data_IF_012389956908
#
_entry.id   IF_012389956908
#
_cell.length_a   1.000
_cell.length_b   1.000
_cell.length_c   1.000
_cell.angle_alpha   90.00
_cell.angle_beta   90.00
_cell.angle_gamma   90.00
#
_symmetry.space_group_name_H-M   'P 1'
#
loop_
_entity.id
_entity.type
_entity.pdbx_description
1 polymer ?
#
# COMPACT_ATOMS: atom_id res chain seq x y z
N UNK A 1 -17.55 -34.31 -16.86
CA UNK A 1 -16.57 -33.16 -16.62
C UNK A 1 -15.52 -33.33 -16.64
N UNK A 2 -14.72 -31.88 -17.41
CA UNK A 2 -13.64 -31.96 -18.00
C UNK A 2 -12.36 -31.66 -17.00
N UNK A 3 -11.24 -31.96 -16.98
CA UNK A 3 -9.96 -31.41 -15.51
C UNK A 3 -10.47 -29.79 -15.35
N UNK A 4 -10.75 -29.13 -16.00
CA UNK A 4 -10.73 -27.58 -16.47
C UNK A 4 -11.90 -27.09 -15.34
N UNK A 5 -13.06 -28.13 -15.40
CA UNK A 5 -14.58 -27.83 -14.22
C UNK A 5 -13.96 -28.55 -12.90
N UNK A 6 -12.63 -29.40 -13.03
CA UNK A 6 -12.77 -30.16 -11.65
C UNK A 6 -11.51 -28.99 -11.13
N UNK A 7 -10.45 -28.49 -11.81
CA UNK A 7 -9.89 -27.50 -10.98
C UNK A 7 -10.51 -26.05 -10.86
N UNK A 8 -11.51 -25.38 -11.84
CA UNK A 8 -12.19 -24.48 -11.19
C UNK A 8 -13.23 -24.72 -10.00
N UNK A 9 -13.62 -25.63 -9.73
CA UNK A 9 -14.28 -26.21 -8.30
C UNK A 9 -13.60 -26.26 -7.54
N UNK A 10 -12.42 -27.02 -7.39
CA UNK A 10 -11.13 -26.67 -6.59
C UNK A 10 -10.46 -25.39 -5.99
N UNK A 11 -10.39 -24.44 -7.36
CA UNK A 11 -9.81 -23.16 -7.08
C UNK A 11 -11.24 -22.34 -6.19
N UNK A 12 -12.80 -22.53 -6.13
CA UNK A 12 -13.29 -21.96 -6.03
C UNK A 12 -13.49 -22.31 -4.69
N UNK A 13 -13.43 -23.44 -4.10
CA UNK A 13 -13.43 -24.33 -2.92
C UNK A 13 -12.04 -23.59 -1.86
N UNK A 14 -10.96 -23.52 -2.83
CA UNK A 14 -9.96 -22.95 -2.48
C UNK A 14 -9.43 -21.73 -1.80
N UNK A 15 -10.21 -20.80 -2.91
CA UNK A 15 -10.43 -19.16 -2.49
C UNK A 15 -11.66 -18.77 -1.75
N UNK A 16 -12.76 -19.50 -1.24
CA UNK A 16 -13.68 -19.25 -0.38
C UNK A 16 -13.26 -18.12 0.76
N UNK A 17 -13.81 -16.60 0.80
CA UNK A 17 -13.49 -15.92 1.24
C UNK A 17 -13.46 -16.21 2.69
N UNK A 18 -11.85 -16.44 3.73
CA UNK A 18 -11.89 -16.90 4.77
C UNK A 18 -12.25 -15.11 5.63
N UNK A 19 -12.78 -15.76 6.74
CA UNK A 19 -13.10 -13.86 7.54
C UNK A 19 -11.40 -13.75 8.25
N UNK A 20 -10.65 -12.65 7.60
CA UNK A 20 -9.42 -12.79 8.54
C UNK A 20 -9.63 -12.44 10.18
N UNK A 21 -8.65 -12.47 11.09
CA UNK A 21 -8.70 -12.17 12.05
C UNK A 21 -9.02 -10.86 12.80
N UNK A 22 -9.53 -10.56 13.44
CA UNK A 22 -10.16 -8.95 13.57
C UNK A 22 -8.75 -8.20 14.08
N UNK A 23 -7.47 -8.70 14.49
CA UNK A 23 -6.58 -8.26 15.00
C UNK A 23 -5.61 -8.20 13.54
N UNK A 24 -5.56 -8.57 12.88
CA UNK A 24 -4.99 -8.98 11.72
C UNK A 24 -4.54 -7.23 10.96
N UNK A 25 -5.69 -6.20 10.69
CA UNK A 25 -5.93 -5.48 10.03
C UNK A 25 -5.44 -4.46 11.15
N UNK A 26 -5.19 -4.63 12.06
CA UNK A 26 -4.24 -3.50 13.20
C UNK A 26 -2.80 -3.79 13.39
N UNK A 27 -2.22 -5.03 13.09
CA UNK A 27 -1.16 -5.49 13.12
C UNK A 27 -0.27 -5.05 11.40
N UNK A 28 -0.99 -5.39 10.97
CA UNK A 28 -0.68 -4.62 9.17
C UNK A 28 -0.70 -3.19 9.39
N UNK A 29 -1.35 -2.64 9.48
CA UNK A 29 -1.37 -1.12 9.62
C UNK A 29 -0.17 -0.71 10.40
N UNK A 30 0.45 -1.33 11.56
CA UNK A 30 1.12 -1.05 12.31
C UNK A 30 2.73 -1.18 11.62
N UNK A 31 3.27 -2.60 11.23
CA UNK A 31 4.07 -2.71 10.45
C UNK A 31 3.90 -1.85 8.83
N UNK A 32 2.78 -1.61 8.25
CA UNK A 32 3.04 -0.83 7.25
C UNK A 32 3.25 0.36 7.70
N UNK A 33 3.21 1.18 8.44
CA UNK A 33 3.65 2.26 9.30
C UNK A 33 4.70 2.49 9.59
N UNK A 34 5.57 1.36 10.00
CA UNK A 34 6.76 1.40 10.41
C UNK A 34 7.75 1.48 9.12
N UNK A 35 7.09 0.70 8.40
CA UNK A 35 7.92 0.59 7.02
C UNK A 35 8.09 1.85 6.10
N UNK A 36 6.83 2.24 6.11
CA UNK A 36 6.93 3.83 5.58
C UNK A 36 7.45 4.64 6.05
N UNK A 37 7.52 5.17 7.56
CA UNK A 37 8.94 5.70 8.51
C UNK A 37 9.96 5.46 8.08
N UNK A 38 10.22 3.65 8.19
CA UNK A 38 11.75 3.71 8.05
C UNK A 38 12.12 4.06 6.11
N UNK A 39 11.20 4.22 5.34
CA UNK A 39 11.78 4.27 4.02
C UNK A 39 11.49 6.27 3.87
N UNK A 40 10.54 7.17 4.82
CA UNK A 40 10.56 8.24 4.92
C UNK A 40 12.43 8.65 5.08
N UNK A 41 12.56 8.55 6.11
CA UNK A 41 13.97 8.47 7.27
C UNK A 41 15.25 8.00 5.96
N UNK A 42 15.13 7.07 5.49
CA UNK A 42 15.62 6.50 3.98
C UNK A 42 15.94 7.40 3.00
N UNK A 43 14.65 8.17 2.65
CA UNK A 43 14.61 9.32 1.50
C UNK A 43 14.62 10.53 1.93
N UNK A 44 14.58 10.86 3.15
CA UNK A 44 15.28 12.35 3.55
C UNK A 44 16.65 12.48 3.54
N UNK A 45 17.50 11.14 4.47
CA UNK A 45 18.87 11.60 4.15
C UNK A 45 19.38 11.04 3.04
N UNK A 46 19.01 10.89 2.09
CA UNK A 46 19.11 10.83 0.18
C UNK A 46 19.96 12.46 -0.06
N UNK A 47 21.11 12.35 -0.20
CA UNK A 47 22.17 13.28 -1.04
C UNK A 47 21.99 13.49 -2.75
N UNK A 48 21.39 14.39 -3.08
CA UNK A 48 21.00 14.97 -4.64
C UNK A 48 22.20 14.84 -5.28
N UNK A 49 23.22 14.89 -4.63
CA UNK A 49 24.98 14.35 -5.03
C UNK A 49 25.54 13.20 -5.32
N UNK A 50 24.37 11.81 -4.66
CA UNK A 50 24.62 10.32 -4.91
C UNK A 50 23.86 10.12 -6.19
N UNK A 51 22.76 10.73 -6.53
CA UNK A 51 22.06 10.75 -7.72
C UNK A 51 22.80 10.74 -9.09
N UNK A 52 24.00 11.48 -9.39
CA UNK A 52 24.63 11.52 -10.24
C UNK A 52 25.51 10.17 -10.81
N UNK A 53 25.84 9.24 -10.15
CA UNK A 53 26.31 8.19 -10.41
C UNK A 53 25.03 6.87 -11.05
N UNK A 54 24.32 6.71 -12.09
CA UNK A 54 23.58 5.45 -11.99
C UNK A 54 23.85 4.52 -10.82
N UNK A 55 25.12 4.30 -11.13
CA UNK A 55 25.24 2.64 -10.03
C UNK A 55 25.02 2.90 -8.94
N UNK A 56 24.80 3.99 -8.13
CA UNK A 56 24.14 4.18 -7.31
C UNK A 56 22.80 4.08 -6.58
N UNK A 57 22.65 3.93 -7.93
CA UNK A 57 20.68 4.51 -7.72
C UNK A 57 20.02 3.34 -6.92
N UNK A 58 20.62 2.04 -6.54
CA UNK A 58 20.35 0.75 -5.90
C UNK A 58 19.25 1.08 -4.98
N UNK A 59 19.93 1.92 -3.63
CA UNK A 59 19.71 2.17 -2.27
C UNK A 59 18.42 3.12 -2.63
N UNK A 60 18.34 4.52 -3.38
CA UNK A 60 17.49 5.33 -3.55
C UNK A 60 15.97 4.77 -3.75
N UNK A 61 16.30 4.22 -5.23
CA UNK A 61 15.33 3.43 -6.03
C UNK A 61 14.92 2.30 -5.15
N UNK A 62 15.31 1.66 -3.95
CA UNK A 62 14.85 0.77 -3.16
C UNK A 62 13.77 1.51 -2.13
N UNK A 63 14.48 2.66 -2.02
CA UNK A 63 13.41 3.81 -0.97
C UNK A 63 12.30 3.73 -1.48
N UNK A 64 12.39 4.43 -2.86
CA UNK A 64 11.20 4.57 -3.36
C UNK A 64 10.44 3.87 -3.70
N UNK A 65 10.24 2.57 -4.11
CA UNK A 65 9.50 1.80 -4.79
C UNK A 65 9.28 0.83 -2.99
N UNK A 66 9.78 0.56 -2.03
CA UNK A 66 9.41 0.27 -0.69
C UNK A 66 8.64 1.07 -0.03
N UNK A 67 8.85 2.56 -0.28
CA UNK A 67 8.20 3.55 0.54
C UNK A 67 6.40 3.38 -0.71
N UNK A 68 6.59 3.46 -1.38
CA UNK A 68 5.26 3.78 -2.60
C UNK A 68 4.64 2.42 -2.11
N UNK A 69 5.32 0.81 -2.08
CA UNK A 69 4.94 -0.43 -2.04
C UNK A 69 3.78 0.48 -0.28
N UNK A 70 4.44 0.18 0.60
CA UNK A 70 4.42 0.67 1.67
C UNK A 70 3.10 1.57 1.80
N UNK A 71 2.97 2.87 1.04
CA UNK A 71 2.31 3.69 1.30
C UNK A 71 0.67 3.42 1.11
N UNK A 72 1.26 2.85 -0.18
CA UNK A 72 -0.18 2.47 -1.09
C UNK A 72 -0.72 1.41 0.11
N UNK A 73 -0.14 0.09 0.05
CA UNK A 73 -0.84 -0.89 0.85
C UNK A 73 -1.27 -0.36 2.41
N UNK A 74 -0.95 0.49 2.80
CA UNK A 74 -1.50 1.42 4.07
C UNK A 74 -2.56 1.89 4.04
N UNK A 75 -2.86 2.26 2.82
CA UNK A 75 -4.15 3.35 2.59
C UNK A 75 -5.24 2.30 2.02
N UNK A 76 -5.01 0.93 1.39
CA UNK A 76 -5.84 -0.28 1.03
C UNK A 76 -6.41 -0.39 2.72
N UNK A 77 -5.26 -0.87 3.46
CA UNK A 77 -6.12 -1.68 4.50
C UNK A 77 -6.56 -0.33 5.63
N UNK A 78 -6.52 0.99 5.71
CA UNK A 78 -7.08 2.11 6.39
C UNK A 78 -8.23 1.94 5.64
N UNK A 79 -8.66 1.41 4.22
CA UNK A 79 -9.94 1.97 3.67
C UNK A 79 -10.76 0.85 3.96
N UNK A 80 -9.98 -0.84 4.02
CA UNK A 80 -11.22 -1.56 4.42
C UNK A 80 -11.22 -1.69 5.77
N UNK A 81 -10.36 -1.12 6.77
CA UNK A 81 -10.89 -1.16 8.14
C UNK A 81 -11.82 -0.29 8.23
N UNK A 82 -11.80 1.00 7.55
CA UNK A 82 -13.04 1.95 7.75
C UNK A 82 -14.55 1.41 7.28
N UNK A 83 -14.05 0.89 5.95
CA UNK A 83 -15.50 0.26 5.57
C UNK A 83 -15.68 -0.75 6.28
N UNK A 84 -15.44 -1.44 6.81
CA UNK A 84 -15.70 -2.71 8.32
C UNK A 84 -16.29 -2.23 9.74
N UNK A 85 -15.29 -0.82 10.00
CA UNK A 85 -16.19 0.02 11.23
C UNK A 85 -17.59 0.98 11.03
N UNK A 86 -17.65 1.59 9.66
CA UNK A 86 -18.65 1.91 9.50
C UNK A 86 -19.89 2.08 8.36
N UNK A 87 -19.50 0.66 7.56
CA UNK A 87 -20.08 0.69 6.07
C UNK A 87 -20.00 1.59 4.98
N UNK A 88 -18.96 2.40 5.45
CA UNK A 88 -18.40 3.34 4.66
C UNK A 88 -18.30 3.32 3.02
N UNK A 89 -18.95 4.10 2.29
CA UNK A 89 -18.75 3.75 0.91
C UNK A 89 -17.41 4.61 0.61
N UNK A 90 -16.97 3.51 -0.76
CA UNK A 90 -16.33 3.77 -1.57
C UNK A 90 -15.80 5.29 -2.07
N UNK A 91 -16.46 6.12 -2.09
CA UNK A 91 -16.53 7.59 -2.50
C UNK A 91 -16.39 8.25 -1.39
N UNK A 92 -16.06 8.08 0.18
CA UNK A 92 -15.31 8.43 1.12
C UNK A 92 -13.82 8.38 0.98
N UNK A 93 -13.30 7.15 0.73
CA UNK A 93 -11.90 6.50 0.28
C UNK A 93 -11.65 7.86 -1.21
N UNK A 94 -12.38 7.72 -2.21
CA UNK A 94 -11.74 8.84 -3.07
C UNK A 94 -11.50 9.70 -2.76
N UNK A 95 -12.52 10.75 -1.93
CA UNK A 95 -12.45 11.73 -1.46
C UNK A 95 -10.93 11.93 -0.57
N UNK A 96 -10.26 10.90 0.09
CA UNK A 96 -9.20 10.96 1.28
C UNK A 96 -8.07 10.80 -0.26
N UNK A 97 -8.34 9.94 -1.21
CA UNK A 97 -6.99 9.78 -2.18
C UNK A 97 -7.08 10.88 -2.56
N UNK A 98 -8.65 11.68 -3.04
CA UNK A 98 -8.04 12.71 -4.09
C UNK A 98 -7.24 14.06 -3.47
N UNK A 99 -7.87 14.20 -2.12
CA UNK A 99 -7.13 15.20 -1.12
C UNK A 99 -5.63 14.75 -0.87
N UNK A 100 -5.27 13.75 -0.41
CA UNK A 100 -3.69 13.59 -0.56
C UNK A 100 -2.92 13.81 -1.83
N UNK A 101 -3.81 13.39 -2.89
CA UNK A 101 -3.40 13.90 -4.59
C UNK A 101 -2.87 15.03 -4.94
N UNK A 102 -4.20 15.96 -4.15
CA UNK A 102 -4.10 17.45 -4.70
C UNK A 102 -2.80 17.93 -3.88
N UNK A 103 -2.72 17.09 -2.74
CA UNK A 103 -1.42 17.91 -1.52
C UNK A 103 -0.34 18.08 -2.19
N UNK A 104 0.14 16.50 -2.60
CA UNK A 104 1.24 16.20 -3.26
C UNK A 104 1.55 16.85 -4.60
N UNK A 105 0.36 17.59 -5.52
CA UNK A 105 0.46 17.90 -6.84
C UNK A 105 1.06 19.58 -6.19
N UNK A 106 0.06 19.77 -5.75
CA UNK A 106 0.70 21.23 -4.59
C UNK A 106 1.82 21.42 -4.75
N UNK A 107 2.83 20.56 -3.98
CA UNK A 107 3.99 20.57 -3.42
C UNK A 107 4.74 20.32 -4.64
N UNK A 108 4.83 19.45 -5.20
CA UNK A 108 5.39 19.40 -6.77
C UNK A 108 5.24 20.65 -7.56
N UNK A 109 4.58 21.68 -7.47
CA UNK A 109 4.56 22.63 -8.79
C UNK A 109 4.39 23.71 -7.42
N UNK A 110 5.25 23.95 -6.46
CA UNK A 110 5.32 24.79 -5.46
C UNK A 110 6.69 25.47 -5.70
#
# INVERSE_FOLDING_TARGET
MTDGERLESLLRSALTPVEPPEALSDRLERALSELTEAAAVELADLDPAEMRDPRNWVRPAAAVVVGSLAGGALVVVRARQRQRKRGGSLRSLERAVREVADDLEKRLRG
#
